data_IF_887307709433
#
_entry.id   IF_887307709433
#
_cell.length_a   1.000
_cell.length_b   1.000
_cell.length_c   1.000
_cell.angle_alpha   90.00
_cell.angle_beta   90.00
_cell.angle_gamma   90.00
#
_symmetry.space_group_name_H-M   'P 1'
#
loop_
_entity.id
_entity.type
_entity.pdbx_description
1 polymer ?
#
# COMPACT_ATOMS: atom_id res chain seq x y z
N UNK A 1 1.25 0.42 3.81
CA UNK A 1 1.22 0.28 2.63
C UNK A 1 2.30 1.15 1.79
N UNK A 2 1.79 2.47 1.43
CA UNK A 2 2.62 2.90 0.63
C UNK A 2 4.19 3.74 1.17
N UNK A 3 4.60 3.41 1.87
CA UNK A 3 6.29 3.62 2.46
C UNK A 3 7.18 1.83 2.77
N UNK A 4 6.25 1.45 2.81
CA UNK A 4 7.04 0.07 2.59
C UNK A 4 7.32 -0.19 1.41
N UNK A 5 6.33 0.01 0.14
CA UNK A 5 6.33 0.08 -1.46
C UNK A 5 7.74 0.49 -1.85
N UNK A 6 7.67 2.50 -1.16
CA UNK A 6 8.52 3.12 -1.91
C UNK A 6 10.03 2.80 -0.84
N UNK A 7 9.98 2.66 0.01
CA UNK A 7 11.43 2.15 0.58
C UNK A 7 11.67 0.23 0.00
N UNK A 8 11.14 -0.40 -0.67
CA UNK A 8 11.18 -1.81 -1.53
C UNK A 8 11.84 -1.14 -2.63
N UNK A 9 11.59 -0.10 -3.14
CA UNK A 9 11.14 1.00 -4.63
C UNK A 9 13.12 0.82 -4.94
N UNK A 10 12.93 1.38 -3.32
CA UNK A 10 14.82 2.08 -3.62
C UNK A 10 15.51 1.45 -3.08
N UNK A 11 15.30 -0.02 -2.17
CA UNK A 11 16.06 -0.66 -1.97
C UNK A 11 16.30 -1.74 -3.40
N UNK A 12 15.74 -1.82 -4.00
CA UNK A 12 15.57 -2.54 -5.39
C UNK A 12 16.30 -1.86 -6.76
N UNK A 13 16.48 -0.20 -6.52
CA UNK A 13 16.76 0.55 -7.78
C UNK A 13 15.45 0.90 -8.84
N UNK A 14 14.76 0.60 -8.10
CA UNK A 14 13.11 0.94 -8.88
C UNK A 14 13.01 2.71 -9.79
N UNK A 15 12.57 2.57 -10.63
CA UNK A 15 12.15 4.37 -10.76
C UNK A 15 10.77 3.65 -11.12
N UNK A 16 9.87 4.66 -10.25
CA UNK A 16 8.35 4.47 -10.00
C UNK A 16 7.92 6.51 -9.83
N UNK A 17 6.38 6.65 -10.40
CA UNK A 17 6.29 7.48 -9.56
C UNK A 17 5.69 7.48 -8.11
N UNK A 18 5.99 8.38 -7.40
CA UNK A 18 5.45 8.39 -5.78
C UNK A 18 3.92 8.76 -5.99
N UNK A 19 3.74 9.44 -6.97
CA UNK A 19 2.00 9.89 -6.58
C UNK A 19 0.91 8.81 -7.12
N UNK A 20 1.44 8.17 -8.16
CA UNK A 20 0.88 6.68 -8.38
C UNK A 20 0.71 5.72 -7.58
N UNK A 21 1.83 5.51 -7.08
CA UNK A 21 2.18 4.55 -5.39
C UNK A 21 1.12 5.11 -4.75
N UNK A 22 1.19 6.28 -4.54
CA UNK A 22 0.49 6.92 -3.32
C UNK A 22 -0.83 6.48 -3.07
N UNK A 23 -1.96 6.94 -4.75
CA UNK A 23 -3.20 6.61 -4.98
C UNK A 23 -2.99 5.16 -4.87
N UNK A 24 -2.49 4.26 -5.40
CA UNK A 24 -2.62 2.68 -5.27
C UNK A 24 -3.01 2.38 -3.86
N UNK A 25 -1.35 2.78 -3.20
CA UNK A 25 -1.87 2.72 -1.73
C UNK A 25 -2.87 3.33 -1.02
N UNK A 26 -3.60 4.48 -0.93
CA UNK A 26 -5.03 4.75 -0.96
C UNK A 26 -6.25 4.03 -0.89
N UNK A 27 -6.20 3.59 -2.33
CA UNK A 27 -7.73 2.75 -2.67
C UNK A 27 -7.62 1.39 -2.36
N UNK A 28 -6.41 0.60 -2.25
CA UNK A 28 -6.60 -0.89 -2.91
C UNK A 28 -7.16 -1.40 -1.82
N UNK A 29 -7.80 -1.29 -0.80
CA UNK A 29 -8.97 -1.47 0.14
C UNK A 29 -10.09 -0.86 0.02
N UNK A 30 -10.38 0.00 -0.50
CA UNK A 30 -11.83 1.07 -0.39
C UNK A 30 -12.79 -0.17 -0.80
N UNK A 31 -12.56 -1.15 -1.75
CA UNK A 31 -13.71 -1.83 -2.07
C UNK A 31 -13.57 -2.71 -1.15
N UNK A 32 -13.08 -3.02 -0.05
CA UNK A 32 -13.61 -3.83 1.58
C UNK A 32 -14.94 -2.76 2.17
N UNK A 33 -15.21 -1.48 1.97
CA UNK A 33 -15.90 -1.01 2.18
C UNK A 33 -17.37 -0.96 2.33
N UNK A 34 -18.63 -0.75 2.84
CA UNK A 34 -20.13 -0.59 2.75
C UNK A 34 -20.24 0.22 1.33
N UNK A 35 -19.48 1.34 1.25
CA UNK A 35 -19.92 2.20 0.55
C UNK A 35 -19.46 2.10 -1.09
N UNK A 36 -18.31 1.05 -1.17
CA UNK A 36 -17.93 1.24 -2.58
C UNK A 36 -18.09 -0.36 -3.13
N UNK A 37 -18.24 -1.35 -1.82
CA UNK A 37 -18.19 -2.78 -2.39
C UNK A 37 -19.31 -2.87 -3.13
N UNK A 38 -18.99 -4.36 -4.20
CA UNK A 38 -20.29 -4.68 -4.97
C UNK A 38 -20.46 -5.78 -4.37
N UNK A 39 -21.80 -6.54 -5.19
CA UNK A 39 -22.03 -7.83 -4.88
C UNK A 39 -22.06 -8.50 -6.02
N UNK A 40 -21.32 -8.45 -7.18
CA UNK A 40 -20.99 -8.66 -8.79
C UNK A 40 -19.74 -9.23 -8.73
N UNK A 41 -18.75 -8.64 -8.27
CA UNK A 41 -17.13 -8.32 -8.65
C UNK A 41 -16.03 -8.44 -7.17
N UNK A 42 -15.01 -8.59 -7.36
CA UNK A 42 -13.89 -8.77 -6.42
C UNK A 42 -13.88 -7.06 -5.98
N UNK A 43 -13.49 -6.66 -4.41
CA UNK A 43 -13.71 -5.92 -4.07
C UNK A 43 -11.95 -5.25 -4.59
N UNK A 44 -10.80 -5.98 -5.28
CA UNK A 44 -9.94 -5.48 -5.64
C UNK A 44 -10.50 -4.90 -6.94
N UNK A 45 -11.19 -5.23 -7.28
CA UNK A 45 -11.04 -4.45 -8.90
C UNK A 45 -12.79 -3.04 -8.27
N UNK A 46 -13.20 -2.92 -7.10
CA UNK A 46 -13.82 -2.03 -6.62
C UNK A 46 -13.41 -0.73 -6.33
N UNK A 47 -12.05 -1.34 -5.43
CA UNK A 47 -10.95 -0.11 -5.41
C UNK A 47 -10.50 0.72 -6.58
N UNK A 48 -10.11 -0.31 -7.51
CA UNK A 48 -9.61 -0.28 -8.74
C UNK A 48 -10.17 0.70 -9.60
N UNK A 49 -11.44 0.35 -10.01
CA UNK A 49 -12.48 1.19 -10.51
C UNK A 49 -12.72 2.41 -10.22
N UNK A 50 -12.85 3.14 -8.51
CA UNK A 50 -12.75 3.86 -8.05
C UNK A 50 -11.54 4.74 -8.21
N UNK A 51 -10.16 4.28 -8.06
CA UNK A 51 -8.77 4.88 -7.84
C UNK A 51 -8.92 5.61 -9.52
N UNK A 52 -9.18 4.74 -10.53
CA UNK A 52 -9.53 5.48 -11.91
C UNK A 52 -10.34 6.53 -11.94
N UNK A 53 -11.55 6.54 -11.48
CA UNK A 53 -12.30 7.57 -11.39
C UNK A 53 -12.20 8.71 -10.51
N UNK A 54 -11.19 8.33 -9.87
CA UNK A 54 -10.68 9.81 -8.78
C UNK A 54 -9.44 10.63 -9.89
N UNK A 55 -8.76 9.37 -10.38
CA UNK A 55 -7.43 9.82 -11.16
C UNK A 55 -8.31 10.63 -12.02
N UNK A 56 -8.97 9.71 -13.07
CA UNK A 56 -9.67 10.98 -14.70
C UNK A 56 -10.48 11.74 -13.79
N UNK A 57 -10.96 11.98 -12.24
CA UNK A 57 -11.30 13.50 -12.48
C UNK A 57 -10.34 14.44 -12.08
N UNK A 58 -9.32 13.91 -11.81
CA UNK A 58 -7.86 14.63 -11.59
C UNK A 58 -7.01 15.38 -12.64
N UNK A 59 -7.55 14.76 -14.11
CA UNK A 59 -7.21 14.93 -15.18
C UNK A 59 -5.48 13.91 -15.60
N UNK A 60 -5.68 13.04 -14.73
CA UNK A 60 -4.61 12.08 -14.73
C UNK A 60 -5.53 10.52 -15.60
N UNK A 61 -5.40 10.54 -16.93
CA UNK A 61 -5.64 9.51 -17.89
C UNK A 61 -4.66 8.46 -18.80
N UNK A 62 -5.07 7.94 -19.06
CA UNK A 62 -4.82 6.86 -20.14
C UNK A 62 -3.73 5.77 -19.69
N UNK A 63 -2.49 5.56 -19.92
CA UNK A 63 -1.61 4.77 -19.15
C UNK A 63 -1.44 4.95 -17.86
N UNK A 64 -1.17 5.99 -17.29
CA UNK A 64 -0.99 6.50 -15.53
C UNK A 64 -2.29 5.88 -14.93
N UNK A 65 -3.66 6.35 -15.13
CA UNK A 65 -4.71 5.57 -14.60
C UNK A 65 -4.82 4.07 -14.77
N UNK A 66 -4.40 3.42 -15.78
CA UNK A 66 -4.54 1.93 -15.60
C UNK A 66 -4.05 1.52 -15.55
N UNK A 67 -2.55 2.16 -15.30
CA UNK A 67 -1.27 1.68 -14.22
C UNK A 67 -1.88 1.13 -12.87
N UNK A 68 -2.37 2.30 -12.04
CA UNK A 68 -3.05 2.32 -10.78
C UNK A 68 -4.09 1.36 -10.99
N UNK A 69 -4.99 1.40 -12.02
CA UNK A 69 -6.44 0.66 -11.83
C UNK A 69 -5.44 -1.17 -11.70
N UNK A 70 -4.47 -1.78 -12.56
CA UNK A 70 -4.03 -2.56 -12.58
C UNK A 70 -3.53 -3.17 -11.36
N UNK A 71 -2.26 -2.30 -10.90
CA UNK A 71 -1.89 -2.28 -9.52
C UNK A 71 -2.40 -2.84 -8.34
N UNK A 72 -3.90 -1.97 -8.47
CA UNK A 72 -4.69 -2.27 -7.46
C UNK A 72 -5.66 -4.05 -7.76
N UNK A 73 -5.69 -3.76 -9.30
CA UNK A 73 -6.71 -5.34 -9.76
C UNK A 73 -5.94 -6.50 -9.08
N UNK A 74 -4.46 -6.13 -8.97
CA UNK A 74 -3.62 -7.55 -8.54
C UNK A 74 -2.96 -7.47 -7.36
N UNK A 75 -2.89 -6.88 -6.93
CA UNK A 75 -2.69 -6.32 -4.94
C UNK A 75 -2.99 -7.77 -4.34
N UNK A 76 -3.40 -8.63 -4.41
CA UNK A 76 -3.68 -9.58 -3.65
C UNK A 76 -3.11 -10.89 -4.75
N UNK A 77 -2.83 -10.81 -5.74
CA UNK A 77 -2.20 -11.54 -7.24
C UNK A 77 -0.78 -11.92 -6.42
N UNK A 78 -0.53 -13.06 -5.91
CA UNK A 78 1.05 -13.61 -5.77
C UNK A 78 1.27 -13.79 -6.97
N UNK A 79 3.29 -13.67 -6.88
CA UNK A 79 4.01 -13.38 -8.06
C UNK A 79 3.36 -12.43 -9.48
N UNK A 80 2.02 -12.38 -9.66
CA UNK A 80 2.41 -12.18 -11.08
C UNK A 80 2.84 -10.52 -10.94
N UNK A 81 1.74 -9.45 -10.14
CA UNK A 81 2.20 -8.01 -10.50
C UNK A 81 4.23 -7.88 -9.98
N UNK A 82 4.98 -8.51 -9.83
CA UNK A 82 6.14 -8.31 -9.08
C UNK A 82 7.09 -8.51 -10.93
N UNK A 83 6.31 -8.90 -11.68
CA UNK A 83 6.74 -9.10 -13.11
C UNK A 83 6.52 -7.85 -14.15
N UNK A 84 5.74 -6.89 -13.41
CA UNK A 84 5.50 -5.37 -14.27
C UNK A 84 5.62 -4.70 -13.77
N UNK A 85 5.20 -3.24 -14.47
CA UNK A 85 5.91 -2.49 -13.97
C UNK A 85 6.25 -1.58 -12.50
N UNK A 86 6.88 -0.51 -12.08
CA UNK A 86 7.41 -0.60 -11.16
C UNK A 86 5.70 -0.30 -9.94
N UNK A 87 5.30 0.40 -10.27
CA UNK A 87 4.05 0.85 -9.22
C UNK A 87 2.82 -0.17 -9.33
N UNK A 88 3.11 -1.13 -10.20
CA UNK A 88 1.96 -2.66 -9.65
C UNK A 88 2.93 -3.41 -8.99
N UNK A 89 4.01 -3.59 -9.03
CA UNK A 89 5.17 -4.27 -8.30
C UNK A 89 4.82 -3.88 -6.69
N UNK A 90 4.82 -2.09 -6.44
CA UNK A 90 5.41 -2.02 -5.07
C UNK A 90 4.28 -1.69 -4.56
N UNK A 91 2.88 -1.76 -5.06
CA UNK A 91 1.78 -1.63 -4.34
C UNK A 91 1.65 -3.03 -3.87
N UNK A 92 2.13 -3.98 -4.36
CA UNK A 92 1.97 -5.56 -3.85
C UNK A 92 3.10 -5.80 -2.73
N UNK A 93 4.44 -5.03 -3.30
CA UNK A 93 5.58 -5.18 -1.95
C UNK A 93 4.98 -4.87 -0.74
N UNK A 94 4.22 -3.18 -1.12
CA UNK A 94 3.56 -2.63 0.04
C UNK A 94 2.51 -4.04 0.97
N UNK A 95 1.84 -3.98 0.30
CA UNK A 95 0.88 -5.18 1.26
C UNK A 95 1.46 -6.36 2.12
N UNK A 96 2.51 -6.86 1.00
CA UNK A 96 3.00 -8.19 1.53
C UNK A 96 3.73 -7.69 2.90
N UNK A 97 4.41 -6.58 3.01
CA UNK A 97 4.76 -6.13 4.14
C UNK A 97 4.14 -5.70 5.35
N UNK A 98 3.18 -5.30 4.88
CA UNK A 98 2.09 -4.14 5.62
C UNK A 98 1.44 -5.72 6.75
N UNK A 99 1.22 -6.40 5.98
CA UNK A 99 -0.12 -7.55 6.11
C UNK A 99 0.81 -8.73 6.37
N UNK A 100 1.43 -9.65 5.54
CA UNK A 100 2.47 -10.42 5.83
C UNK A 100 3.58 -10.55 6.27
N UNK A 101 4.19 -9.84 6.66
CA UNK A 101 5.55 -9.68 7.18
C UNK A 101 6.51 -9.61 5.81
N UNK A 102 6.04 -10.38 4.45
CA UNK A 102 6.97 -10.45 3.72
C UNK A 102 8.15 -9.43 3.58
N UNK A 103 9.16 -10.24 2.86
CA UNK A 103 10.27 -8.81 2.90
C UNK A 103 10.31 -7.75 4.29
N UNK A 104 10.19 -8.11 5.51
CA UNK A 104 10.85 -7.47 6.82
C UNK A 104 11.90 -6.83 6.72
N UNK A 105 12.65 -8.17 6.66
CA UNK A 105 14.39 -7.95 7.04
C UNK A 105 15.01 -6.92 5.61
N UNK A 106 14.38 -6.61 4.56
CA UNK A 106 14.98 -6.11 3.07
C UNK A 106 14.68 -4.53 3.70
N UNK A 107 13.54 -4.07 4.51
CA UNK A 107 13.88 -2.48 5.95
C UNK A 107 14.77 -2.71 6.49
N UNK A 108 15.55 -1.53 6.92
CA UNK A 108 16.04 -1.86 8.48
C UNK A 108 14.97 -1.16 9.72
N UNK A 109 16.02 -1.24 10.42
CA UNK A 109 15.25 -1.36 11.84
C UNK A 109 14.31 0.21 12.39
N UNK A 110 15.78 1.00 11.71
CA UNK A 110 15.31 2.32 12.13
C UNK A 110 14.53 3.06 10.99
N UNK A 111 14.23 2.30 9.69
CA UNK A 111 13.44 2.47 8.58
C UNK A 111 11.84 2.31 9.42
N UNK A 112 11.68 0.85 9.99
CA UNK A 112 10.69 0.33 10.12
C UNK A 112 10.23 1.60 11.62
N UNK A 113 10.52 1.45 12.46
CA UNK A 113 10.70 2.66 13.51
C UNK A 113 10.09 3.99 13.11
N UNK A 114 10.60 4.59 12.53
CA UNK A 114 10.70 5.97 11.67
C UNK A 114 8.75 5.97 11.03
N UNK A 115 8.72 4.97 10.30
CA UNK A 115 7.51 4.76 9.34
C UNK A 115 6.31 4.13 10.87
N UNK A 116 6.62 3.31 11.39
CA UNK A 116 5.36 2.90 12.62
C UNK A 116 5.42 4.36 13.73
N UNK A 117 6.49 5.44 13.72
CA UNK A 117 6.51 6.59 14.94
C UNK A 117 5.26 7.60 14.05
N UNK A 118 5.59 7.32 12.64
CA UNK A 118 4.51 8.37 12.12
C UNK A 118 3.20 8.06 11.36
N UNK A 119 3.22 6.90 11.17
CA UNK A 119 2.11 6.08 11.12
C UNK A 119 1.64 5.58 11.90
N UNK A 120 0.89 5.47 13.59
CA UNK A 120 0.91 4.84 14.36
C UNK A 120 -0.32 3.43 13.93
N UNK A 121 -0.57 2.45 14.58
CA UNK A 121 -1.20 1.22 13.93
C UNK A 121 -2.22 0.51 15.00
N UNK A 122 -3.05 1.77 15.66
CA UNK A 122 -3.31 1.59 16.76
C UNK A 122 -4.76 0.09 16.92
N UNK A 123 -4.89 -0.89 17.10
CA UNK A 123 -5.49 -2.50 16.75
C UNK A 123 -5.06 -3.70 16.48
N UNK A 124 -3.97 -3.18 15.60
CA UNK A 124 -3.07 -4.40 14.96
C UNK A 124 -2.44 -5.58 15.85
N UNK A 125 -2.51 -6.34 16.04
CA UNK A 125 -1.89 -7.58 17.12
C UNK A 125 -0.63 -7.36 17.07
N UNK A 126 0.24 -6.86 18.06
CA UNK A 126 1.87 -6.98 17.93
C UNK A 126 1.78 -8.67 17.87
N UNK A 127 2.82 -9.12 16.56
CA UNK A 127 3.26 -10.14 16.40
C UNK A 127 4.20 -10.63 17.35
N UNK A 128 3.49 -11.83 17.42
CA UNK A 128 3.94 -12.28 19.05
C UNK A 128 5.54 -12.62 18.99
N UNK A 129 6.64 -12.23 19.77
CA UNK A 129 7.88 -12.36 19.70
C UNK A 129 8.04 -14.15 19.69
N UNK A 130 9.05 -14.24 18.56
CA UNK A 130 9.30 -15.94 18.68
C UNK A 130 8.46 -16.30 16.91
N UNK A 131 8.21 -16.38 16.16
CA UNK A 131 7.97 -16.96 15.38
C UNK A 131 8.94 -16.68 14.21
N UNK A 132 10.45 -17.49 14.21
CA UNK A 132 10.99 -17.19 13.37
C UNK A 132 10.12 -18.17 11.67
N UNK A 133 10.37 -17.70 10.24
CA UNK A 133 10.00 -18.25 9.23
C UNK A 133 10.68 -19.33 9.06
N UNK A 134 10.89 -20.39 9.39
CA UNK A 134 10.89 -21.72 8.98
C UNK A 134 9.92 -21.73 7.56
N UNK A 135 10.18 -21.59 6.31
CA UNK A 135 9.44 -21.81 5.26
C UNK A 135 8.44 -22.54 5.33
N UNK A 136 7.36 -22.35 5.28
CA UNK A 136 5.84 -23.24 5.25
C UNK A 136 5.70 -22.93 3.59
N UNK A 137 5.58 -24.59 3.70
CA UNK A 137 4.88 -25.58 2.84
C UNK A 137 3.30 -25.55 2.87
N UNK A 138 2.65 -24.45 2.71
CA UNK A 138 1.22 -24.25 3.11
C UNK A 138 0.39 -24.75 1.77
N UNK A 139 -0.33 -25.20 2.88
CA UNK A 139 -2.04 -26.25 2.44
C UNK A 139 -2.66 -25.33 1.14
N UNK A 140 -3.37 -25.76 0.69
CA UNK A 140 -4.20 -24.81 -0.31
C UNK A 140 -5.62 -23.98 -0.34
N UNK A 141 -5.24 -23.01 -0.57
CA UNK A 141 -6.77 -21.58 -0.83
C UNK A 141 -7.68 -22.15 -0.05
N UNK A 142 -7.89 -21.02 1.06
CA UNK A 142 -9.44 -20.27 1.06
C UNK A 142 -9.41 -18.85 2.71
N UNK A 143 -8.43 -19.20 2.98
CA UNK A 143 -8.16 -19.01 4.09
C UNK A 143 -8.26 -16.86 4.51
N UNK A 144 -8.25 -15.90 3.18
CA UNK A 144 -7.75 -14.31 3.66
C UNK A 144 -9.38 -13.91 4.17
N UNK A 145 -10.23 -14.46 4.06
CA UNK A 145 -12.00 -13.57 4.50
C UNK A 145 -12.00 -13.46 6.11
N UNK A 146 -11.09 -14.49 7.19
CA UNK A 146 -11.55 -14.36 8.57
C UNK A 146 -10.90 -12.78 9.22
N UNK A 147 -9.47 -12.51 8.68
CA UNK A 147 -8.96 -11.29 9.56
C UNK A 147 -8.93 -10.35 9.19
N UNK A 148 -10.02 -9.45 7.96
CA UNK A 148 -10.27 -8.43 8.37
C UNK A 148 -11.48 -7.71 9.08
N UNK A 149 -12.64 -8.84 9.41
CA UNK A 149 -13.94 -8.28 9.96
C UNK A 149 -14.12 -7.74 11.10
N UNK A 150 -13.63 -6.60 11.18
CA UNK A 150 -13.45 -5.61 12.95
C UNK A 150 -14.11 -4.42 12.49
N UNK A 151 -15.22 -4.21 13.08
CA UNK A 151 -15.79 -2.78 12.35
C UNK A 151 -14.99 -1.64 12.55
N UNK A 152 -14.47 -0.79 11.49
CA UNK A 152 -14.37 0.53 11.13
C UNK A 152 -15.49 1.58 11.70
N UNK A 153 -15.13 2.34 12.56
CA UNK A 153 -16.09 3.50 12.74
C UNK A 153 -15.97 4.77 11.58
N UNK A 154 -17.43 5.02 11.35
CA UNK A 154 -17.01 6.40 10.08
C UNK A 154 -16.29 7.55 10.33
N UNK A 155 -14.93 7.56 9.24
CA UNK A 155 -14.22 8.87 9.25
C UNK A 155 -14.98 10.16 8.55
N UNK A 156 -14.78 11.10 8.82
CA UNK A 156 -15.30 12.31 8.42
C UNK A 156 -14.12 12.95 7.62
N UNK A 157 -14.52 13.03 6.41
CA UNK A 157 -13.04 13.56 5.20
C UNK A 157 -13.54 15.36 5.81
N UNK A 158 -12.27 15.66 6.36
CA UNK A 158 -11.92 17.33 6.00
C UNK A 158 -10.42 17.20 6.15
N UNK A 159 -10.01 16.90 4.60
CA UNK A 159 -8.69 16.62 4.30
C UNK A 159 -8.29 18.27 4.12
N UNK A 160 -7.38 18.99 4.74
CA UNK A 160 -6.91 20.14 4.97
C UNK A 160 -5.20 20.05 4.78
N UNK A 161 -4.74 20.99 3.64
CA UNK A 161 -3.57 20.32 3.14
C UNK A 161 -2.27 20.46 3.65
N UNK A 162 -2.94 20.93 5.09
CA UNK A 162 -1.08 21.47 5.67
C UNK A 162 -0.93 20.65 6.50
N UNK A 163 -1.48 19.14 6.63
CA UNK A 163 -1.12 18.44 7.58
C UNK A 163 0.37 17.49 6.77
N UNK A 164 -0.16 17.20 5.43
CA UNK A 164 0.94 16.17 4.62
C UNK A 164 2.51 16.36 5.10
N UNK A 165 2.76 18.27 4.62
CA UNK A 165 3.84 18.16 4.82
C UNK A 165 4.79 18.06 6.16
N UNK A 166 3.62 18.31 6.89
CA UNK A 166 4.62 17.74 8.56
C UNK A 166 5.19 16.55 8.75
N UNK A 167 4.86 15.48 8.21
CA UNK A 167 4.85 13.82 8.25
C UNK A 167 6.10 13.78 7.18
N UNK A 168 6.09 14.49 6.13
CA UNK A 168 7.19 14.25 4.90
C UNK A 168 8.64 14.94 5.42
N UNK A 169 8.51 16.19 6.34
CA UNK A 169 9.42 16.83 7.13
C UNK A 169 9.68 15.96 8.33
N UNK A 170 8.32 15.44 9.36
CA UNK A 170 9.30 14.50 10.26
C UNK A 170 10.17 13.40 9.82
N UNK A 171 10.26 12.55 8.80
CA UNK A 171 10.79 11.80 7.49
C UNK A 171 12.03 11.88 7.37
N UNK A 172 12.03 13.23 7.13
CA UNK A 172 13.24 14.09 6.21
C UNK A 172 13.90 14.82 7.87
N UNK A 173 13.58 14.60 9.04
CA UNK A 173 14.20 15.37 10.26
C UNK A 173 14.76 13.39 11.05
N UNK A 174 14.22 12.55 10.76
CA UNK A 174 14.93 11.64 11.09
C UNK A 174 16.01 11.03 10.00
N UNK A 175 16.38 11.67 9.16
CA UNK A 175 17.37 10.94 8.38
C UNK A 175 17.02 10.07 7.37
N UNK A 176 15.86 10.19 6.87
CA UNK A 176 15.06 9.03 6.18
C UNK A 176 14.66 9.49 4.83
N UNK A 177 15.99 10.14 4.24
CA UNK A 177 15.39 11.09 2.58
C UNK A 177 14.60 10.05 1.95
N UNK A 178 12.98 10.26 2.06
CA UNK A 178 12.41 10.03 0.34
C UNK A 178 12.51 10.99 -0.01
N UNK A 179 13.62 11.10 -1.51
CA UNK A 179 13.82 11.90 -1.63
C UNK A 179 12.83 12.66 -2.72
N UNK A 180 12.94 13.61 -3.05
CA UNK A 180 11.29 14.26 -4.05
C UNK A 180 11.67 13.85 -5.16
N UNK A 181 10.19 14.17 -5.76
CA UNK A 181 10.12 13.55 -6.98
C UNK A 181 10.76 14.71 -7.77
N UNK A 182 12.13 13.81 -8.76
CA UNK A 182 12.85 15.22 -9.88
C UNK A 182 11.71 15.71 -10.39
N UNK A 183 11.69 16.98 -11.28
CA UNK A 183 11.11 17.33 -12.19
C UNK A 183 11.11 16.80 -13.64
N UNK A 184 9.84 16.72 -13.89
CA UNK A 184 10.29 16.05 -15.78
C UNK A 184 11.52 16.51 -16.58
#
# INVERSE_FOLDING_TARGET
MFFWGSLRGHEQGLRFDPELLHVGAMFHDLGLTERFRRTDQRFEIDGADEARRFLHAHGVTGEQADRVWTAIALHTTPEIPLHMTSEIALVTRGVELDVLGIGYDAVSDEQRAAVVAAHPRPGLQKPAPGRVHRGHQGPPRDDVRQRQGRRARPLRPRIRPRRLRRSHQKLRLAGIAIPPPRPA
#
